data_IF_181452385766
#
_entry.id   IF_181452385766
#
_cell.length_a   1.000
_cell.length_b   1.000
_cell.length_c   1.000
_cell.angle_alpha   90.00
_cell.angle_beta   90.00
_cell.angle_gamma   90.00
#
_symmetry.space_group_name_H-M   'P 1'
#
loop_
_entity.id
_entity.type
_entity.pdbx_description
1 polymer ?
#
# COMPACT_ATOMS: atom_id res chain seq x y z
N UNK A 1 0.99 -11.49 -2.59
CA UNK A 1 1.43 -10.51 -2.63
C UNK A 1 2.34 -10.14 -1.81
N UNK A 2 1.65 -9.85 -0.42
CA UNK A 2 1.71 -8.75 0.52
C UNK A 2 2.97 -9.88 1.13
N UNK A 3 2.47 -10.89 1.65
CA UNK A 3 3.77 -12.16 2.14
C UNK A 3 4.89 -12.33 1.20
N UNK A 4 4.67 -12.57 -0.10
CA UNK A 4 6.09 -12.47 -1.06
C UNK A 4 6.91 -11.29 -0.91
N UNK A 5 6.52 -9.93 -0.52
CA UNK A 5 7.38 -9.08 -0.20
C UNK A 5 8.03 -9.10 1.37
N UNK A 6 7.31 -10.01 1.59
CA UNK A 6 7.82 -9.96 3.66
C UNK A 6 9.02 -11.03 3.03
N UNK A 7 9.04 -11.92 2.25
CA UNK A 7 10.07 -12.97 1.94
C UNK A 7 11.41 -11.85 1.44
N UNK A 8 10.97 -11.12 0.76
CA UNK A 8 11.91 -10.23 -0.29
C UNK A 8 12.71 -9.32 0.83
N UNK A 9 12.20 -8.89 2.47
CA UNK A 9 12.66 -8.20 3.58
C UNK A 9 13.18 -8.61 4.65
N UNK A 10 13.34 -10.13 4.09
CA UNK A 10 13.95 -10.65 5.81
C UNK A 10 15.33 -11.02 6.10
N UNK A 11 15.70 -10.19 7.11
CA UNK A 11 16.82 -10.51 7.88
C UNK A 11 16.86 -12.03 8.05
N UNK A 12 18.20 -12.84 7.66
CA UNK A 12 18.44 -14.67 8.20
C UNK A 12 18.92 -13.95 9.08
N UNK A 13 19.74 -13.12 9.91
CA UNK A 13 20.04 -13.25 11.51
C UNK A 13 18.86 -13.01 12.29
N UNK A 14 17.64 -12.18 11.84
CA UNK A 14 16.66 -11.98 12.75
C UNK A 14 15.31 -12.54 12.31
N UNK A 15 15.09 -13.60 11.76
CA UNK A 15 13.96 -13.67 11.12
C UNK A 15 12.51 -13.81 11.29
N UNK A 16 11.21 -13.39 11.18
CA UNK A 16 9.88 -13.05 11.90
C UNK A 16 9.98 -15.02 11.47
N UNK A 17 8.95 -15.46 12.49
CA UNK A 17 8.47 -16.84 12.24
C UNK A 17 7.72 -17.63 10.97
N UNK A 18 8.88 -18.19 10.14
CA UNK A 18 8.53 -18.28 8.66
C UNK A 18 7.91 -19.71 8.78
N UNK A 19 7.34 -20.32 8.23
CA UNK A 19 6.78 -21.57 7.62
C UNK A 19 6.71 -22.14 6.21
N UNK A 20 7.27 -23.18 6.34
CA UNK A 20 7.81 -23.96 4.70
C UNK A 20 6.79 -24.72 4.61
N UNK A 21 6.19 -25.61 3.56
CA UNK A 21 5.34 -26.52 3.86
C UNK A 21 6.47 -27.85 2.92
N UNK A 22 6.37 -29.07 3.46
CA UNK A 22 6.94 -30.19 3.21
C UNK A 22 7.03 -30.22 1.59
N UNK A 23 5.82 -30.06 1.06
CA UNK A 23 6.20 -29.96 -0.76
C UNK A 23 6.74 -28.63 -1.01
N UNK A 24 7.08 -27.87 -0.43
CA UNK A 24 7.80 -26.53 -1.44
C UNK A 24 9.28 -27.60 -1.34
N UNK A 25 9.76 -27.70 0.50
CA UNK A 25 11.25 -28.59 0.52
C UNK A 25 11.28 -29.59 -0.40
N UNK A 26 10.51 -30.47 -0.91
CA UNK A 26 10.66 -31.49 -1.75
C UNK A 26 10.77 -31.19 -2.91
N UNK A 27 9.93 -30.10 -4.02
CA UNK A 27 10.33 -29.56 -4.96
C UNK A 27 11.26 -28.48 -5.44
N UNK A 28 11.88 -28.17 -3.49
CA UNK A 28 13.18 -27.53 -4.12
C UNK A 28 14.46 -28.60 -4.45
N UNK A 29 14.37 -29.14 -3.40
CA UNK A 29 15.20 -30.36 -3.79
C UNK A 29 14.96 -31.33 -4.66
N UNK A 30 13.81 -31.42 -5.62
CA UNK A 30 13.75 -31.93 -7.24
C UNK A 30 14.22 -31.11 -8.30
N UNK A 31 13.97 -29.51 -7.91
CA UNK A 31 14.02 -28.37 -8.98
C UNK A 31 15.49 -28.42 -8.99
N UNK A 32 16.46 -28.22 -7.95
CA UNK A 32 17.55 -27.72 -7.96
C UNK A 32 18.62 -29.03 -7.60
N UNK A 33 17.98 -30.12 -8.24
CA UNK A 33 19.36 -31.06 -8.17
C UNK A 33 20.87 -30.71 -8.79
N UNK A 34 21.62 -31.46 -8.65
CA UNK A 34 22.97 -30.51 -8.78
C UNK A 34 23.81 -29.52 -8.12
N UNK A 35 23.08 -28.48 -7.86
CA UNK A 35 23.27 -27.26 -6.95
C UNK A 35 24.21 -28.15 -5.67
N UNK A 36 25.37 -27.46 -5.42
CA UNK A 36 25.91 -27.82 -4.51
C UNK A 36 25.52 -27.48 -3.56
N UNK A 37 24.04 -26.84 -2.66
CA UNK A 37 23.43 -26.03 -1.36
C UNK A 37 22.30 -27.38 -1.51
N UNK A 38 22.43 -28.70 -2.32
CA UNK A 38 21.02 -29.64 -2.55
C UNK A 38 21.27 -31.15 -2.34
N UNK A 39 21.27 -31.77 -1.56
CA UNK A 39 21.75 -32.75 -1.21
C UNK A 39 21.32 -33.91 -2.52
N UNK A 40 22.70 -34.40 -2.83
CA UNK A 40 21.99 -35.78 -4.06
C UNK A 40 21.45 -37.14 -3.65
N UNK A 41 22.09 -37.23 -1.89
CA UNK A 41 21.48 -38.63 -1.14
C UNK A 41 20.37 -38.22 -0.44
N UNK A 42 19.63 -40.10 -0.70
CA UNK A 42 18.14 -39.77 0.00
C UNK A 42 18.85 -39.42 1.70
N UNK A 43 19.75 -40.11 2.49
CA UNK A 43 20.01 -39.60 3.63
C UNK A 43 20.02 -38.04 3.53
N UNK A 44 20.38 -37.69 2.64
CA UNK A 44 20.94 -35.96 2.65
C UNK A 44 19.61 -34.92 2.25
N UNK A 45 18.96 -36.02 1.93
CA UNK A 45 17.63 -35.09 1.51
C UNK A 45 17.19 -35.60 2.40
N UNK A 46 16.59 -36.69 3.72
CA UNK A 46 16.16 -37.07 4.76
C UNK A 46 16.00 -35.88 5.77
N UNK A 47 17.54 -35.69 5.58
CA UNK A 47 18.27 -34.54 6.93
C UNK A 47 18.10 -33.29 6.53
N UNK A 48 17.66 -32.97 5.08
CA UNK A 48 17.78 -31.41 4.81
C UNK A 48 15.78 -31.31 5.23
N UNK A 49 15.24 -32.27 5.01
CA UNK A 49 13.72 -32.32 5.41
C UNK A 49 13.12 -32.23 6.60
N UNK A 50 14.16 -31.98 7.34
CA UNK A 50 14.77 -31.95 9.21
C UNK A 50 15.66 -30.19 9.75
N UNK A 51 15.79 -29.72 8.76
CA UNK A 51 16.64 -28.34 8.68
C UNK A 51 14.79 -27.37 8.93
N UNK A 52 15.61 -26.68 10.10
CA UNK A 52 14.56 -25.40 10.28
C UNK A 52 14.19 -24.46 9.30
N UNK A 53 13.26 -23.64 8.90
CA UNK A 53 12.53 -23.09 7.46
C UNK A 53 13.32 -21.62 7.74
N UNK A 54 14.34 -21.20 8.30
CA UNK A 54 14.55 -20.10 8.12
C UNK A 54 16.09 -20.87 7.00
N UNK A 55 16.66 -21.82 7.75
CA UNK A 55 17.77 -22.15 7.31
C UNK A 55 17.73 -22.91 5.67
N UNK A 56 16.16 -23.29 5.51
CA UNK A 56 15.80 -24.11 3.99
C UNK A 56 16.05 -22.52 3.45
N UNK A 57 14.97 -21.20 3.62
CA UNK A 57 15.23 -20.11 2.88
C UNK A 57 16.21 -19.47 2.86
N UNK A 58 17.57 -19.40 3.38
CA UNK A 58 18.75 -19.22 3.22
C UNK A 58 19.16 -19.99 2.07
N UNK A 59 19.04 -21.42 2.03
CA UNK A 59 19.19 -22.62 0.88
C UNK A 59 18.66 -21.68 -0.63
N UNK A 60 17.24 -21.25 -0.39
CA UNK A 60 16.76 -21.09 -1.41
C UNK A 60 17.12 -19.54 -2.00
N UNK A 61 17.19 -18.73 -1.06
CA UNK A 61 17.99 -17.78 -1.58
C UNK A 61 19.34 -17.60 -2.20
N UNK A 62 20.32 -18.80 -1.73
CA UNK A 62 21.89 -19.37 -2.49
C UNK A 62 21.70 -19.42 -3.87
N UNK A 63 20.30 -20.47 -4.02
CA UNK A 63 20.38 -21.45 -5.50
C UNK A 63 19.32 -20.53 -6.12
N UNK A 64 18.78 -19.54 -5.85
CA UNK A 64 17.96 -18.11 -5.93
C UNK A 64 16.34 -18.88 -6.73
N UNK A 65 15.57 -19.59 -5.59
CA UNK A 65 14.39 -20.42 -6.11
C UNK A 65 13.21 -19.44 -5.86
N UNK A 66 13.09 -18.25 -6.74
CA UNK A 66 11.95 -17.41 -6.80
C UNK A 66 10.80 -17.74 -7.01
N UNK A 67 10.59 -18.62 -7.79
CA UNK A 67 9.20 -19.27 -8.64
C UNK A 67 9.09 -19.97 -6.92
N UNK A 68 9.78 -20.52 -6.00
CA UNK A 68 9.38 -21.06 -4.72
C UNK A 68 9.08 -20.05 -3.45
N UNK A 69 9.48 -18.53 -3.88
CA UNK A 69 9.22 -17.98 -2.47
C UNK A 69 7.66 -17.24 -2.41
N UNK A 70 7.27 -17.45 -3.36
CA UNK A 70 5.64 -17.49 -3.40
C UNK A 70 4.96 -18.68 -2.17
N UNK A 71 5.76 -19.41 -1.93
CA UNK A 71 5.21 -20.56 -1.28
C UNK A 71 5.00 -20.59 0.37
N UNK A 72 6.48 -19.84 1.00
CA UNK A 72 7.23 -19.77 1.85
C UNK A 72 6.16 -18.59 2.52
N UNK A 73 5.70 -19.05 3.50
CA UNK A 73 5.21 -18.21 4.55
C UNK A 73 5.81 -17.39 5.78
N UNK A 74 5.41 -15.97 5.78
CA UNK A 74 6.11 -15.07 7.03
C UNK A 74 4.64 -14.33 7.67
N UNK A 75 4.83 -14.91 9.32
CA UNK A 75 4.16 -14.92 9.98
C UNK A 75 4.23 -13.89 11.03
N UNK A 76 4.32 -12.29 10.24
CA UNK A 76 5.48 -11.29 11.12
C UNK A 76 5.56 -10.12 9.89
N UNK A 77 5.55 -8.77 10.52
CA UNK A 77 6.43 -7.98 9.74
C UNK A 77 8.03 -8.07 10.06
N UNK A 78 9.04 -8.41 9.11
CA UNK A 78 10.03 -7.86 8.91
C UNK A 78 10.64 -6.64 9.14
N UNK A 79 11.37 -6.09 10.06
CA UNK A 79 12.25 -5.29 10.52
C UNK A 79 11.71 -3.88 9.88
N UNK A 80 12.07 -3.72 8.54
CA UNK A 80 11.52 -3.00 7.38
C UNK A 80 10.35 -2.66 7.63
N UNK A 81 9.30 -3.50 7.96
CA UNK A 81 7.78 -3.64 7.90
C UNK A 81 7.06 -3.27 9.08
N UNK A 82 8.14 -3.28 9.69
CA UNK A 82 7.40 -3.00 11.76
C UNK A 82 7.93 -1.42 11.59
N UNK A 83 9.25 -1.11 10.82
CA UNK A 83 9.76 0.40 11.69
C UNK A 83 8.56 1.31 10.10
N UNK A 84 8.27 0.99 8.83
CA UNK A 84 7.47 1.65 8.01
C UNK A 84 6.21 1.85 8.43
N UNK A 85 5.45 0.76 9.67
CA UNK A 85 4.13 0.75 9.83
C UNK A 85 3.73 1.66 11.09
N UNK A 86 4.69 1.63 12.11
CA UNK A 86 4.69 2.05 12.89
C UNK A 86 5.55 3.44 13.31
N UNK A 87 6.60 3.73 12.49
CA UNK A 87 7.48 4.91 12.65
C UNK A 87 7.17 5.84 11.95
N UNK A 88 6.65 5.57 10.43
CA UNK A 88 6.79 6.16 9.09
C UNK A 88 4.72 6.35 9.11
N UNK A 89 3.90 5.50 8.97
CA UNK A 89 2.73 5.19 8.23
C UNK A 89 2.18 5.84 9.36
N UNK A 90 1.84 5.10 10.19
CA UNK A 90 0.85 5.67 11.72
C UNK A 90 1.26 7.05 11.95
N UNK A 91 2.61 6.92 12.29
CA UNK A 91 2.92 8.36 12.97
C UNK A 91 3.07 9.42 12.58
N UNK A 92 3.42 9.60 11.12
CA UNK A 92 3.29 11.31 10.33
C UNK A 92 2.92 11.02 8.71
N UNK A 93 2.90 9.85 7.76
CA UNK A 93 2.89 9.77 6.60
C UNK A 93 1.09 9.92 6.57
N UNK A 94 0.70 8.91 6.89
CA UNK A 94 -0.97 9.13 6.69
C UNK A 94 -1.43 10.39 7.14
N UNK A 95 -0.99 11.01 8.45
CA UNK A 95 -1.97 11.88 9.16
C UNK A 95 -1.41 13.10 7.93
N UNK A 96 -0.03 13.71 7.94
CA UNK A 96 0.76 14.59 7.07
C UNK A 96 0.53 14.39 5.61
N UNK A 97 1.24 13.04 4.83
CA UNK A 97 0.88 13.21 3.46
C UNK A 97 -0.43 12.87 2.65
N UNK A 98 -0.91 11.72 2.93
CA UNK A 98 -1.99 10.86 3.03
C UNK A 98 -3.02 11.76 3.23
N UNK A 99 -3.34 13.07 3.38
CA UNK A 99 -4.75 13.56 3.34
C UNK A 99 -5.25 13.26 2.26
N UNK A 100 -6.65 13.89 2.43
CA UNK A 100 -7.90 13.55 1.23
C UNK A 100 -7.50 15.63 0.43
N UNK A 101 -6.70 16.55 1.09
CA UNK A 101 -6.20 17.34 0.44
C UNK A 101 -5.10 17.35 -0.26
N UNK A 102 -4.22 16.04 0.24
CA UNK A 102 -2.65 16.48 -0.26
C UNK A 102 -2.86 14.44 -1.28
N UNK A 103 -1.98 14.02 -0.91
CA UNK A 103 -1.63 12.34 -1.29
C UNK A 103 -2.96 11.34 -1.32
N UNK A 104 -3.93 11.71 -0.37
CA UNK A 104 -5.08 10.70 -0.36
C UNK A 104 -5.80 11.23 -1.48
N UNK A 105 -6.34 12.19 -1.78
CA UNK A 105 -7.16 13.03 -2.99
C UNK A 105 -7.58 12.19 -4.02
N UNK A 106 -8.61 12.49 -4.71
CA UNK A 106 -8.36 12.01 -6.26
C UNK A 106 -7.74 13.15 -7.15
N UNK A 107 -7.61 14.31 -6.78
CA UNK A 107 -6.75 15.00 -7.14
C UNK A 107 -5.48 15.48 -6.92
N UNK A 108 -4.71 13.74 -5.94
CA UNK A 108 -3.42 13.77 -5.97
C UNK A 108 -2.13 13.54 -6.64
N UNK A 109 -2.56 13.45 -8.18
CA UNK A 109 -1.85 12.78 -9.12
C UNK A 109 -1.33 11.88 -9.24
N UNK A 110 0.05 11.61 -9.96
CA UNK A 110 1.08 10.43 -9.82
C UNK A 110 1.03 10.15 -8.42
N UNK A 111 1.26 10.66 -7.46
CA UNK A 111 1.49 10.34 -6.38
C UNK A 111 0.55 10.36 -5.13
N UNK A 112 -0.44 9.16 -5.46
CA UNK A 112 -1.53 8.47 -4.55
C UNK A 112 -1.56 7.84 -3.81
N UNK A 113 -1.41 8.07 -2.17
CA UNK A 113 -1.53 7.42 -1.24
C UNK A 113 -3.25 6.94 -0.82
N UNK A 114 -2.48 6.11 0.49
CA UNK A 114 -4.07 4.64 0.67
C UNK A 114 -4.11 5.56 1.55
N UNK A 115 -5.45 6.16 2.38
CA UNK A 115 -5.47 6.40 3.82
C UNK A 115 -6.54 5.99 3.92
N UNK A 116 -7.54 4.78 3.66
CA UNK A 116 -8.76 4.23 4.15
C UNK A 116 -7.52 3.00 4.68
N UNK A 117 -8.39 2.65 6.16
CA UNK A 117 -7.77 1.49 6.87
C UNK A 117 -6.56 1.63 6.89
N UNK A 118 -5.83 2.74 7.67
CA UNK A 118 -4.76 2.87 7.36
C UNK A 118 -3.48 2.02 8.25
N UNK A 119 -3.95 1.74 9.43
CA UNK A 119 -3.02 0.57 10.35
C UNK A 119 -3.32 -0.86 9.51
N UNK A 120 -4.04 -1.61 8.32
CA UNK A 120 -3.91 -2.79 7.97
C UNK A 120 -3.19 -2.71 7.28
N UNK A 121 -2.30 -4.19 6.63
CA UNK A 121 -1.25 -4.90 5.91
C UNK A 121 -1.84 -4.24 4.56
N UNK A 122 -2.71 -4.30 3.79
CA UNK A 122 -3.40 -3.88 2.57
C UNK A 122 -2.97 -2.49 2.49
N UNK A 123 -3.25 -1.20 3.26
CA UNK A 123 -2.81 0.51 3.36
C UNK A 123 -1.16 0.76 4.10
N UNK A 124 -0.45 -0.45 4.08
CA UNK A 124 0.43 -0.69 4.90
C UNK A 124 1.82 -1.10 3.51
N UNK A 125 1.42 -1.93 3.22
CA UNK A 125 2.58 -2.57 2.00
C UNK A 125 1.92 -1.72 0.71
N UNK A 126 0.31 -1.41 0.34
CA UNK A 126 0.57 -0.83 -0.75
C UNK A 126 1.63 0.77 -0.56
N UNK A 127 0.88 1.69 0.74
CA UNK A 127 1.86 3.16 0.57
C UNK A 127 3.39 2.84 0.46
N UNK A 128 3.87 1.35 0.82
CA UNK A 128 5.28 1.25 0.43
C UNK A 128 6.05 1.27 -0.42
N UNK A 129 4.89 0.06 -1.28
CA UNK A 129 5.40 0.10 -2.72
C UNK A 129 5.24 1.19 -3.61
N UNK A 130 4.23 2.11 -3.48
CA UNK A 130 3.55 3.32 -4.01
C UNK A 130 5.39 4.66 -3.63
N UNK A 131 5.80 4.08 -1.97
CA UNK A 131 6.84 5.30 -2.01
C UNK A 131 8.20 4.99 -2.23
N UNK A 132 8.29 3.07 -2.29
CA UNK A 132 9.36 2.63 -2.90
C UNK A 132 9.67 2.38 -4.52
N UNK A 133 8.15 2.80 -5.14
CA UNK A 133 8.61 2.88 -7.07
C UNK A 133 8.15 4.58 -7.28
N UNK A 134 7.98 5.23 -6.72
CA UNK A 134 7.78 6.66 -7.03
C UNK A 134 8.86 7.13 -7.50
N UNK A 135 8.68 7.58 -8.53
CA UNK A 135 10.65 8.28 -9.61
C UNK A 135 9.74 9.10 -9.77
N UNK A 136 10.12 10.42 -9.40
CA UNK A 136 10.20 12.06 -9.44
C UNK A 136 10.14 12.38 -11.41
N UNK A 137 9.68 13.87 -11.56
CA UNK A 137 9.27 14.20 -12.59
C UNK A 137 10.93 14.35 -13.22
N UNK A 138 11.73 14.70 -12.42
CA UNK A 138 13.32 14.54 -12.82
C UNK A 138 13.99 13.41 -12.99
N UNK A 139 13.17 12.08 -12.80
CA UNK A 139 13.53 10.31 -13.17
C UNK A 139 14.38 10.29 -11.86
N UNK A 140 14.56 10.77 -10.73
CA UNK A 140 14.83 10.27 -9.38
C UNK A 140 13.97 9.70 -8.41
N UNK A 141 14.34 8.74 -7.99
CA UNK A 141 13.37 8.24 -6.98
C UNK A 141 13.18 9.36 -5.58
N UNK A 142 12.11 8.61 -5.22
CA UNK A 142 11.53 9.38 -4.05
C UNK A 142 12.19 8.85 -2.85
N UNK A 143 12.91 7.71 -2.87
CA UNK A 143 13.95 7.49 -1.48
C UNK A 143 14.96 6.73 -1.94
N UNK A 144 16.44 7.17 -1.04
CA UNK A 144 17.50 7.35 -1.42
C UNK A 144 18.13 6.37 -0.31
N UNK A 145 18.63 5.37 -0.85
CA UNK A 145 19.11 3.96 -0.12
C UNK A 145 20.84 4.62 0.68
N UNK A 146 21.25 5.02 -0.16
CA UNK A 146 22.47 5.92 -0.22
C UNK A 146 23.08 6.96 0.52
N UNK A 147 21.49 7.60 0.48
CA UNK A 147 21.58 8.79 1.82
C UNK A 147 20.05 9.27 1.94
N UNK A 148 20.00 8.07 3.07
CA UNK A 148 18.11 7.93 3.87
C UNK A 148 17.94 9.31 4.02
N UNK A 149 19.26 10.64 4.61
CA UNK A 149 18.93 11.62 5.26
C UNK A 149 18.52 12.58 3.55
N UNK A 150 19.29 12.29 2.93
CA UNK A 150 19.12 13.53 1.54
C UNK A 150 17.89 13.10 0.96
N UNK A 151 17.20 11.92 0.91
CA UNK A 151 15.32 11.36 0.51
C UNK A 151 15.05 12.63 0.33
N UNK A 152 14.44 12.24 -0.84
CA UNK A 152 13.42 13.72 -1.68
C UNK A 152 12.22 13.57 -0.28
N UNK A 153 11.50 12.33 -0.35
CA UNK A 153 10.83 11.90 0.86
C UNK A 153 10.41 12.43 2.38
N UNK A 154 12.13 12.87 2.54
CA UNK A 154 12.32 12.99 3.98
C UNK A 154 12.52 15.25 4.10
N UNK A 155 13.03 15.22 2.72
CA UNK A 155 13.29 16.82 2.93
C UNK A 155 11.93 17.40 2.26
N UNK A 156 11.04 16.66 1.15
CA UNK A 156 10.04 17.45 1.50
C UNK A 156 8.96 17.82 3.11
N UNK A 157 9.12 16.83 3.71
CA UNK A 157 8.97 17.09 5.26
C UNK A 157 9.49 18.14 5.85
N UNK A 158 10.57 18.63 5.47
CA UNK A 158 11.30 19.66 6.78
C UNK A 158 11.34 21.27 6.65
N UNK A 159 10.65 22.21 7.12
CA UNK A 159 10.88 23.90 7.05
C UNK A 159 11.58 24.28 5.58
N UNK A 160 11.12 24.78 4.64
CA UNK A 160 11.49 25.35 3.36
C UNK A 160 12.87 25.86 3.35
N UNK A 161 13.52 26.66 4.48
CA UNK A 161 14.49 27.02 4.75
C UNK A 161 15.89 26.02 5.19
N UNK A 162 14.86 24.91 5.61
CA UNK A 162 16.18 23.77 6.20
C UNK A 162 15.51 22.55 4.89
N UNK A 163 15.65 22.71 4.50
CA UNK A 163 15.56 21.71 2.71
C UNK A 163 16.07 22.29 1.84
N UNK A 164 16.99 20.93 1.29
CA UNK A 164 17.51 21.59 0.46
C UNK A 164 16.79 20.72 -0.97
N UNK A 165 15.74 20.01 -0.55
CA UNK A 165 14.28 20.55 -2.00
C UNK A 165 12.95 20.22 -0.70
N UNK A 166 12.50 21.33 -0.68
CA UNK A 166 11.40 21.59 0.26
C UNK A 166 10.17 21.19 -0.57
N UNK A 167 8.85 20.67 -0.42
CA UNK A 167 7.59 20.52 -1.16
C UNK A 167 7.38 21.60 -1.84
N UNK A 168 6.43 21.14 -3.10
CA UNK A 168 6.03 21.61 -4.04
C UNK A 168 4.73 23.17 -2.77
N UNK A 169 4.69 24.19 -3.57
CA UNK A 169 3.89 24.98 -3.15
C UNK A 169 2.65 24.46 -3.37
N UNK A 170 1.36 24.03 -2.17
CA UNK A 170 -0.08 23.77 -2.42
C UNK A 170 -0.07 24.26 -1.27
N UNK A 171 -1.85 24.81 -1.05
CA UNK A 171 -2.50 25.44 -0.38
C UNK A 171 -2.71 24.37 0.97
N UNK A 172 -2.79 25.00 2.07
CA UNK A 172 -2.55 24.16 3.20
C UNK A 172 -0.98 23.23 3.98
N UNK A 173 -0.66 23.05 2.97
CA UNK A 173 0.74 22.31 3.20
C UNK A 173 1.50 22.80 4.51
N UNK A 174 2.50 22.18 5.15
CA UNK A 174 2.78 22.90 6.42
C UNK A 174 4.00 21.54 6.20
N UNK A 175 5.15 21.56 7.18
CA UNK A 175 6.57 21.07 7.26
C UNK A 175 5.88 19.61 8.43
N UNK A 176 6.33 18.57 8.27
CA UNK A 176 5.95 17.32 8.91
C UNK A 176 7.27 17.12 10.25
N UNK A 177 8.30 17.48 10.05
CA UNK A 177 9.51 17.72 10.50
C UNK A 177 9.71 18.93 11.34
N UNK A 178 10.10 19.13 12.56
CA UNK A 178 10.82 20.46 12.69
C UNK A 178 12.01 20.58 12.39
N UNK A 179 13.09 19.75 12.00
CA UNK A 179 14.46 19.75 11.69
C UNK A 179 14.98 18.22 11.48
N UNK A 180 15.76 18.44 10.51
CA UNK A 180 16.77 16.65 10.64
C UNK A 180 16.70 16.00 12.30
N UNK A 181 16.91 16.88 13.07
CA UNK A 181 17.17 15.93 14.28
C UNK A 181 15.59 15.82 15.14
N UNK A 182 14.18 15.95 14.66
CA UNK A 182 13.29 15.47 14.71
C UNK A 182 13.34 13.89 15.38
N UNK A 183 12.58 13.34 16.36
CA UNK A 183 12.34 12.01 16.56
C UNK A 183 11.45 11.02 14.89
N UNK A 184 10.97 12.16 14.23
CA UNK A 184 10.44 11.69 13.43
C UNK A 184 11.03 11.49 12.35
N UNK A 185 11.50 12.63 11.71
CA UNK A 185 12.59 12.56 10.41
C UNK A 185 13.80 11.62 10.65
N UNK A 186 14.11 11.00 11.69
CA UNK A 186 15.55 10.12 12.51
C UNK A 186 14.76 8.66 12.35
N UNK A 187 12.96 8.45 12.87
CA UNK A 187 12.65 7.30 12.23
C UNK A 187 12.88 6.80 11.15
N UNK A 188 12.28 8.21 10.15
CA UNK A 188 11.80 7.75 8.77
C UNK A 188 13.33 7.29 7.88
N UNK A 189 14.73 8.18 8.25
CA UNK A 189 16.16 7.85 8.09
C UNK A 189 16.52 6.20 8.75
N UNK A 190 15.96 5.99 9.71
CA UNK A 190 16.73 4.34 10.30
C UNK A 190 15.49 3.33 10.04
N UNK A 191 13.94 3.88 9.51
CA UNK A 191 13.46 2.86 8.47
C UNK A 191 14.16 2.60 7.24
N UNK A 192 14.75 3.66 6.46
CA UNK A 192 15.37 3.70 5.17
C UNK A 192 16.69 2.94 4.95
N UNK A 193 17.27 3.06 6.02
CA UNK A 193 18.76 2.32 6.88
C UNK A 193 18.32 0.78 6.68
N UNK A 194 16.86 0.37 7.33
CA UNK A 194 16.50 -1.00 7.41
C UNK A 194 16.16 -1.79 6.53
N UNK A 195 15.90 -1.31 5.14
CA UNK A 195 15.44 -2.17 3.84
C UNK A 195 16.98 -2.87 3.66
N UNK A 196 16.29 -4.02 2.97
CA UNK A 196 17.00 -5.31 2.65
C UNK A 196 17.92 -4.38 1.23
N UNK A 197 19.20 -5.18 1.41
CA UNK A 197 19.74 -4.40 0.44
C UNK A 197 20.99 -5.89 -0.47
N UNK A 198 21.07 -5.53 -1.84
CA UNK A 198 20.66 -4.66 -2.63
C UNK A 198 19.06 -4.81 -2.66
N UNK A 199 18.38 -3.51 -3.19
CA UNK A 199 16.67 -3.89 -3.32
C UNK A 199 16.11 -4.84 -4.58
N UNK A 200 15.32 -5.50 -3.87
CA UNK A 200 14.84 -6.52 -4.32
C UNK A 200 13.58 -5.56 -5.63
N UNK A 201 13.32 -5.76 -7.04
CA UNK A 201 12.24 -5.73 -7.34
C UNK A 201 11.22 -6.56 -7.07
N UNK A 202 10.00 -6.28 -6.08
CA UNK A 202 8.87 -7.12 -6.05
C UNK A 202 8.16 -7.88 -7.22
N UNK A 203 7.94 -8.71 -7.59
CA UNK A 203 6.69 -9.95 -8.33
C UNK A 203 5.63 -9.41 -7.89
N UNK A 204 5.44 -7.91 -7.67
CA UNK A 204 3.52 -7.82 -7.33
C UNK A 204 3.65 -6.18 -8.37
N UNK A 205 2.35 -6.52 -9.22
CA UNK A 205 2.08 -6.07 -9.86
C UNK A 205 1.49 -4.95 -9.08
N UNK A 206 1.38 -3.56 -9.77
CA UNK A 206 0.96 -2.41 -8.92
C UNK A 206 0.81 -1.21 -10.12
N UNK A 207 -0.18 -1.29 -10.30
CA UNK A 207 -0.57 -0.02 -11.49
C UNK A 207 -0.97 1.42 -10.76
N UNK A 208 -0.45 2.25 -11.15
CA UNK A 208 -0.76 3.66 -10.23
C UNK A 208 -1.98 3.98 -10.59
N UNK A 209 -2.61 4.94 -10.26
CA UNK A 209 -3.59 5.79 -10.88
C UNK A 209 -3.21 6.28 -11.86
N UNK A 210 -3.89 6.27 -13.71
CA UNK A 210 -3.22 7.32 -13.99
C UNK A 210 -4.19 8.14 -14.11
N UNK A 211 -3.54 9.44 -15.02
CA UNK A 211 -4.59 10.71 -15.14
C UNK A 211 -5.75 10.57 -16.07
N UNK A 212 -5.56 9.15 -16.14
CA UNK A 212 -7.09 9.67 -17.29
C UNK A 212 -8.61 9.38 -16.77
N UNK A 213 -8.84 10.36 -15.97
CA UNK A 213 -9.85 10.89 -15.18
C UNK A 213 -10.95 11.91 -15.98
N UNK A 214 -10.73 11.22 -17.38
CA UNK A 214 -11.38 11.81 -18.54
C UNK A 214 -13.29 11.73 -18.07
N UNK A 215 -14.01 12.67 -18.39
CA UNK A 215 -15.66 12.88 -18.04
C UNK A 215 -16.07 11.32 -18.89
N UNK A 216 -16.93 10.55 -18.52
CA UNK A 216 -17.13 9.41 -19.31
C UNK A 216 -18.43 9.64 -20.51
N UNK A 217 -18.46 9.26 -21.55
CA UNK A 217 -19.32 9.28 -22.55
C UNK A 217 -20.69 8.79 -21.87
N UNK A 218 -22.02 9.30 -22.28
CA UNK A 218 -23.57 8.87 -21.93
C UNK A 218 -23.32 7.83 -22.79
N UNK A 219 -22.63 6.76 -22.33
CA UNK A 219 -22.90 5.49 -22.72
C UNK A 219 -24.73 4.91 -23.06
N UNK A 220 -24.98 5.09 -24.60
CA UNK A 220 -26.26 4.97 -25.27
C UNK A 220 -27.14 3.54 -24.80
N UNK A 221 -28.20 3.52 -24.65
CA UNK A 221 -28.69 2.78 -24.10
C UNK A 221 -30.25 2.37 -24.74
N UNK A 222 -30.15 2.48 -26.14
CA UNK A 222 -30.95 2.08 -27.38
C UNK A 222 -31.52 1.10 -27.28
N UNK A 223 -32.79 1.07 -26.92
CA UNK A 223 -34.18 0.32 -27.48
C UNK A 223 -34.16 -1.56 -27.33
N UNK A 224 -34.84 -2.13 -25.94
CA UNK A 224 -35.25 -3.49 -26.48
C UNK A 224 -36.27 -3.17 -25.77
N UNK A 225 -37.50 -3.10 -27.01
CA UNK A 225 -38.68 -3.24 -27.00
C UNK A 225 -39.47 -4.42 -27.31
N UNK A 226 -40.22 -5.15 -25.89
CA UNK A 226 -40.97 -6.42 -26.01
C UNK A 226 -42.43 -5.59 -26.45
N UNK A 227 -43.26 -6.58 -27.08
CA UNK A 227 -44.73 -5.74 -27.42
C UNK A 227 -45.82 -6.55 -26.73
N UNK A 228 -46.65 -5.91 -26.01
CA UNK A 228 -48.31 -6.30 -26.19
C UNK A 228 -48.35 -7.90 -25.81
N UNK A 229 -49.67 -7.61 -24.24
CA UNK A 229 -50.60 -8.48 -24.20
C UNK A 229 -51.74 -7.82 -23.75
N UNK A 230 -52.38 -7.28 -24.43
CA UNK A 230 -53.72 -7.19 -23.62
C UNK A 230 -54.18 -8.22 -23.07
N UNK A 231 -56.06 -8.34 -22.25
CA UNK A 231 -56.67 -6.98 -22.38
C UNK A 231 -56.98 -7.02 -20.41
N UNK A 232 -58.32 -6.93 -19.97
CA UNK A 232 -59.82 -6.05 -20.57
C UNK A 232 -59.92 -4.90 -20.01
N UNK A 233 -60.56 -4.91 -19.05
CA UNK A 233 -61.65 -3.55 -18.83
C UNK A 233 -62.09 -3.10 -17.33
N UNK A 234 -62.10 -2.14 -16.89
CA UNK A 234 -63.54 -1.30 -16.38
C UNK A 234 -62.93 -0.49 -15.53
N UNK A 235 -63.03 1.28 -15.43
CA UNK A 235 -64.18 2.21 -14.81
C UNK A 235 -64.40 2.47 -14.04
N UNK A 236 -64.34 3.59 -13.36
CA UNK A 236 -64.92 4.42 -12.95
C UNK A 236 -64.47 5.85 -12.33
N UNK A 237 -65.52 6.68 -11.77
CA UNK A 237 -65.09 8.50 -11.76
C UNK A 237 -64.74 8.89 -10.57
N UNK A 238 -64.37 10.13 -10.57
CA UNK A 238 -64.18 10.80 -9.16
C UNK A 238 -65.55 12.09 -9.19
N UNK A 239 -64.96 12.90 -8.32
CA UNK A 239 -63.97 13.58 -7.33
C UNK A 239 -64.75 14.48 -5.99
N UNK A 240 -64.20 14.93 -4.98
CA UNK A 240 -64.54 15.90 -4.40
C UNK A 240 -63.36 16.53 -3.68
N UNK A 241 -63.49 17.20 -2.10
CA UNK A 241 -63.20 18.53 -2.13
C UNK A 241 -62.76 19.40 -0.73
N UNK A 242 -61.71 20.45 -0.81
CA UNK A 242 -61.84 21.27 0.47
C UNK A 242 -60.57 21.16 0.88
N UNK A 243 -59.56 22.12 1.31
CA UNK A 243 -59.68 23.65 1.57
C UNK A 243 -60.01 23.95 3.31
N UNK A 244 -58.93 24.46 4.31
CA UNK A 244 -58.77 25.51 5.06
C UNK A 244 -57.29 25.92 5.59
N UNK A 245 -56.57 27.00 5.19
CA UNK A 245 -56.71 28.11 6.34
C UNK A 245 -56.06 27.67 7.99
N UNK A 246 -55.26 28.14 8.28
CA UNK A 246 -54.04 29.09 7.87
C UNK A 246 -53.12 29.67 9.14
N UNK A 247 -52.24 30.97 8.77
CA UNK A 247 -52.12 31.69 9.84
C UNK A 247 -50.82 31.05 10.15
N UNK A 248 -49.58 32.06 10.75
CA UNK A 248 -49.33 32.84 11.11
C UNK A 248 -49.42 33.27 13.02
N UNK A 249 -48.47 33.53 13.79
CA UNK A 249 -47.74 34.66 13.77
C UNK A 249 -46.56 34.29 14.87
N UNK A 250 -45.47 34.31 15.01
CA UNK A 250 -44.78 35.36 15.14
C UNK A 250 -43.15 35.08 15.95
N UNK A 251 -42.63 36.30 16.41
CA UNK A 251 -41.62 36.34 17.01
C UNK A 251 -41.27 37.58 17.88
N UNK A 252 -40.01 37.95 18.52
CA UNK A 252 -38.79 37.40 19.38
C UNK A 252 -38.86 37.24 20.18
N UNK A 253 -37.66 37.16 21.15
CA UNK A 253 -37.20 37.17 22.42
C UNK A 253 -35.49 36.98 22.94
N UNK A 254 -35.19 37.48 23.75
CA UNK A 254 -34.09 36.87 24.22
C UNK A 254 -32.76 36.61 25.78
N UNK A 255 -32.08 37.10 26.19
CA UNK A 255 -31.15 37.10 27.33
C UNK A 255 -31.38 36.29 28.53
N UNK A 256 -30.33 35.17 28.99
CA UNK A 256 -29.69 35.04 30.08
C UNK A 256 -27.86 35.50 29.38
#
# INVERSE_FOLDING_TARGET
QINLMRVYEIDLAHPPPIKISRETVEQLLDTYQGSPYIPSTRQGREEFLALPDWKILDIMFRVRARELYGSVQVNGDPEAFSRFRDDVQTRWLVNACATNRCHGGAEAGRLRLVNTRPGGDEAVYTNFLILNRFVMTDGRPLILENDPGASPLLEMGLPRGDAARGHPEVRGWRPVFRSRSDRSFRAGVAWIESLYRPRPDYPVEYLPPSESGGPGEPGNRGNRGRADRRMVRRRHRPPSSGSHRGACVGAPGPVV
#
